data_IF_212504605536
#
_entry.id   IF_212504605536
#
_cell.length_a   1.000
_cell.length_b   1.000
_cell.length_c   1.000
_cell.angle_alpha   90.00
_cell.angle_beta   90.00
_cell.angle_gamma   90.00
#
_symmetry.space_group_name_H-M   'P 1'
#
loop_
_entity.id
_entity.type
_entity.pdbx_description
1 polymer ?
#
# COMPACT_ATOMS: atom_id res chain seq x y z
N UNK A 1 -4.94 6.46 14.59
CA UNK A 1 -5.06 7.52 13.25
C UNK A 1 -6.77 6.96 12.92
N UNK A 2 -7.03 7.30 11.82
CA UNK A 2 -9.05 6.96 11.45
C UNK A 2 -8.72 6.37 10.12
N UNK A 3 -9.70 5.71 9.56
CA UNK A 3 -9.88 5.14 8.47
C UNK A 3 -10.76 6.39 7.41
N UNK A 4 -9.94 6.86 6.64
CA UNK A 4 -10.18 8.02 5.15
C UNK A 4 -10.97 7.18 4.00
N UNK A 5 -12.01 7.71 3.40
CA UNK A 5 -12.87 7.25 2.30
C UNK A 5 -13.19 8.71 1.45
N UNK A 6 -13.00 7.95 0.50
CA UNK A 6 -13.49 8.66 -1.44
C UNK A 6 -14.20 7.98 -1.84
N UNK A 7 -14.75 8.25 -3.24
CA UNK A 7 -15.56 7.33 -4.03
C UNK A 7 -14.73 5.98 -4.61
N UNK A 8 -13.21 6.09 -4.55
CA UNK A 8 -12.44 4.81 -5.09
C UNK A 8 -11.84 4.54 -4.31
N UNK A 9 -11.56 4.83 -3.26
CA UNK A 9 -10.51 4.63 -2.03
C UNK A 9 -11.14 4.03 -0.77
N UNK A 10 -10.11 3.77 -0.30
CA UNK A 10 -10.61 3.42 1.17
C UNK A 10 -9.17 3.53 1.64
N UNK A 11 -8.83 3.89 3.25
CA UNK A 11 -7.49 3.87 3.20
C UNK A 11 -7.38 3.78 4.80
N UNK A 12 -7.00 2.53 5.05
CA UNK A 12 -7.06 1.96 6.71
C UNK A 12 -5.96 2.23 7.32
N UNK A 13 -5.87 2.51 8.73
CA UNK A 13 -4.81 2.91 9.65
C UNK A 13 -3.69 1.72 9.51
N UNK A 14 -2.40 1.41 9.53
CA UNK A 14 -1.55 0.74 8.93
C UNK A 14 -1.36 -0.36 10.15
N UNK A 15 -1.19 -1.43 10.45
CA UNK A 15 -1.33 -2.29 11.57
C UNK A 15 -0.04 -3.78 11.47
N UNK A 16 0.23 -4.27 12.60
CA UNK A 16 0.63 -5.16 12.11
C UNK A 16 0.65 -5.99 11.15
N UNK A 17 -0.61 -6.62 11.28
CA UNK A 17 -1.31 -7.55 10.20
C UNK A 17 -1.17 -6.70 8.85
N UNK A 18 -0.76 -6.16 8.40
CA UNK A 18 -0.46 -5.20 7.32
C UNK A 18 1.05 -5.72 6.40
N UNK A 19 2.03 -6.50 7.81
CA UNK A 19 3.12 -6.33 7.16
C UNK A 19 3.91 -7.44 6.07
N UNK A 20 3.04 -8.81 5.79
CA UNK A 20 3.07 -9.50 4.76
C UNK A 20 2.68 -8.34 3.60
N UNK A 21 1.54 -7.60 3.30
CA UNK A 21 1.38 -6.89 2.04
C UNK A 21 2.75 -5.66 2.02
N UNK A 22 2.74 -5.34 2.92
CA UNK A 22 4.18 -4.20 2.97
C UNK A 22 5.31 -4.67 2.77
N UNK A 23 5.58 -5.82 2.69
CA UNK A 23 7.15 -6.93 2.09
C UNK A 23 6.76 -7.40 0.91
N UNK A 24 5.50 -7.77 0.20
CA UNK A 24 5.25 -7.89 -0.97
C UNK A 24 5.22 -6.57 -2.00
N UNK A 25 4.79 -5.40 -1.68
CA UNK A 25 5.00 -4.41 -1.89
C UNK A 25 6.64 -4.16 -2.45
N UNK A 26 7.30 -4.15 -1.44
CA UNK A 26 9.43 -4.32 -1.41
C UNK A 26 9.42 -5.24 -2.25
N UNK A 27 8.33 -6.01 -2.49
CA UNK A 27 9.50 -7.30 -3.15
C UNK A 27 9.41 -6.91 -5.11
N UNK A 28 9.03 -6.02 -5.42
CA UNK A 28 8.52 -5.63 -6.78
C UNK A 28 9.85 -4.91 -7.42
N UNK A 29 10.81 -5.52 -7.91
CA UNK A 29 11.66 -4.66 -8.53
C UNK A 29 11.46 -3.49 -9.82
N UNK A 30 10.39 -4.06 -10.77
CA UNK A 30 10.04 -2.61 -11.58
C UNK A 30 9.47 -1.20 -10.56
N UNK A 31 8.54 -1.00 -9.54
CA UNK A 31 8.95 -0.17 -8.85
C UNK A 31 9.69 0.10 -7.79
N UNK A 32 10.52 -0.62 -7.29
CA UNK A 32 11.87 -0.12 -5.99
C UNK A 32 12.65 0.24 -7.17
N UNK A 33 13.08 -0.01 -8.14
CA UNK A 33 14.48 0.53 -8.84
C UNK A 33 13.75 1.76 -8.97
N UNK A 34 12.81 2.76 -8.87
CA UNK A 34 12.46 3.99 -8.74
C UNK A 34 12.42 4.53 -7.25
N UNK A 35 12.21 4.03 -6.29
CA UNK A 35 12.17 5.11 -4.85
C UNK A 35 13.58 4.27 -3.82
N UNK A 36 14.40 3.01 -4.22
CA UNK A 36 15.36 2.87 -3.71
C UNK A 36 16.09 2.11 -4.08
N UNK A 37 16.27 1.96 -5.29
CA UNK A 37 17.55 1.18 -6.81
C UNK A 37 17.39 -0.35 -6.51
N UNK A 38 16.33 -0.61 -5.51
CA UNK A 38 16.42 -2.66 -5.35
C UNK A 38 15.20 -2.83 -4.91
N UNK A 39 14.67 -3.68 -5.17
CA UNK A 39 13.76 -4.59 -4.16
C UNK A 39 14.57 -5.01 -3.21
N UNK A 40 14.02 -5.32 -1.98
CA UNK A 40 13.76 -5.94 -0.75
C UNK A 40 13.88 -6.90 -0.53
N UNK A 41 14.24 -8.48 0.45
CA UNK A 41 13.69 -9.45 0.04
C UNK A 41 12.39 -9.56 1.24
N UNK A 42 12.05 -10.21 1.16
CA UNK A 42 10.90 -10.50 2.27
C UNK A 42 11.46 -10.10 3.51
N UNK A 43 12.63 -10.41 3.98
CA UNK A 43 13.28 -10.80 5.49
C UNK A 43 13.48 -9.14 5.79
N UNK A 44 13.95 -8.10 4.17
CA UNK A 44 14.75 -7.08 4.52
C UNK A 44 13.66 -6.64 5.08
N UNK A 45 12.38 -6.44 3.90
CA UNK A 45 11.05 -5.93 4.20
C UNK A 45 10.34 -5.85 5.86
N UNK A 46 10.45 -7.07 6.59
CA UNK A 46 9.71 -7.37 7.53
C UNK A 46 10.62 -6.43 8.91
N UNK A 47 11.63 -6.56 8.58
CA UNK A 47 12.63 -6.34 9.28
C UNK A 47 12.52 -4.55 9.40
N UNK A 48 12.53 -3.97 8.15
CA UNK A 48 12.35 -2.22 8.04
C UNK A 48 11.30 -2.35 8.42
N UNK A 49 10.23 -2.76 8.51
CA UNK A 49 8.44 -2.25 8.45
C UNK A 49 8.00 -2.79 9.87
N UNK A 50 8.37 -3.82 10.81
CA UNK A 50 8.49 -4.10 12.05
C UNK A 50 8.44 -3.41 13.18
N UNK A 51 9.52 -2.72 12.97
CA UNK A 51 9.22 -1.26 13.71
C UNK A 51 8.54 -0.18 13.68
N UNK A 52 8.31 0.16 12.26
CA UNK A 52 7.50 1.33 11.98
C UNK A 52 5.44 1.11 12.16
N UNK A 53 5.30 0.06 12.27
CA UNK A 53 4.02 -0.35 12.91
C UNK A 53 3.46 -0.93 13.97
N UNK A 54 2.38 -0.34 14.22
CA UNK A 54 1.65 1.06 13.62
C UNK A 54 2.08 2.11 13.54
N UNK A 55 2.07 2.99 12.78
CA UNK A 55 2.43 4.09 12.58
C UNK A 55 1.92 4.86 11.36
N UNK A 56 2.79 6.45 10.99
CA UNK A 56 1.58 7.56 10.31
C UNK A 56 1.31 7.07 9.05
N UNK A 57 0.86 6.15 8.64
CA UNK A 57 0.85 5.66 7.34
C UNK A 57 -0.59 4.80 7.12
N UNK A 58 -1.38 4.40 6.26
CA UNK A 58 -2.36 4.20 5.41
C UNK A 58 -2.14 2.68 4.69
N UNK A 59 -2.72 1.65 4.61
CA UNK A 59 -3.05 0.62 3.36
C UNK A 59 -4.38 1.45 2.76
N UNK A 60 -3.79 1.09 1.32
CA UNK A 60 -5.41 1.06 0.39
C UNK A 60 -6.03 -0.03 -0.19
N UNK A 61 -7.18 -0.19 -0.11
CA UNK A 61 -8.50 -0.51 -1.00
C UNK A 61 -8.93 0.19 -1.99
N UNK A 62 -8.79 -0.26 -3.40
CA UNK A 62 -9.74 0.16 -4.42
C UNK A 62 -10.64 -0.60 -4.42
N UNK A 63 -11.74 -0.12 -4.38
CA UNK A 63 -13.41 -0.85 -4.38
C UNK A 63 -13.32 -1.46 -6.26
N UNK A 64 -13.96 -2.50 -6.28
CA UNK A 64 -13.84 -3.05 -7.83
C UNK A 64 -14.70 -2.06 -8.18
N UNK A 65 -14.16 -1.16 -9.19
CA UNK A 65 -15.00 0.03 -9.78
C UNK A 65 -14.69 -0.18 -11.70
N UNK A 66 -15.43 -0.40 -12.41
CA UNK A 66 -15.32 -0.98 -13.92
C UNK A 66 -14.81 -0.04 -14.52
N UNK A 67 -14.16 -0.80 -15.78
CA UNK A 67 -13.33 0.88 -16.63
C UNK A 67 -14.49 1.70 -16.87
N UNK A 68 -15.85 1.13 -16.83
CA UNK A 68 -17.24 2.24 -17.49
C UNK A 68 -17.22 3.28 -16.68
N UNK A 69 -17.19 2.59 -14.92
CA UNK A 69 -17.50 3.75 -13.69
C UNK A 69 -16.52 4.48 -13.64
N UNK A 70 -15.20 4.37 -14.19
CA UNK A 70 -14.10 5.31 -13.92
C UNK A 70 -14.04 6.54 -14.73
N UNK A 71 -14.02 6.19 -16.12
CA UNK A 71 -14.77 7.77 -17.15
C UNK A 71 -15.77 8.14 -16.30
N UNK A 72 -16.53 8.01 -15.69
CA UNK A 72 -17.49 8.69 -15.03
C UNK A 72 -17.01 10.59 -13.84
N UNK A 73 -15.65 9.68 -13.24
CA UNK A 73 -15.06 10.54 -12.29
C UNK A 73 -13.95 11.17 -12.84
N UNK A 74 -14.09 11.70 -13.88
CA UNK A 74 -13.27 12.54 -14.37
C UNK A 74 -13.86 13.83 -14.95
N UNK A 75 -15.41 13.67 -14.98
CA UNK A 75 -16.02 14.82 -15.77
C UNK A 75 -16.92 15.39 -14.62
#
# INVERSE_FOLDING_TARGET
MRVLRTARLRLDPVGREHLPFLADLDADPEVLRHIIGRARTHEEALDFWTPQVPGPMWVGHVAEITRQDWASTLS
#
